data_IF_767419519386
#
_entry.id   IF_767419519386
#
_cell.length_a   1.000
_cell.length_b   1.000
_cell.length_c   1.000
_cell.angle_alpha   90.00
_cell.angle_beta   90.00
_cell.angle_gamma   90.00
#
_symmetry.space_group_name_H-M   'P 1'
#
loop_
_entity.id
_entity.type
_entity.pdbx_description
1 polymer ?
#
# COMPACT_ATOMS: atom_id res chain seq x y z
N UNK A 1 -22.26 13.62 -14.94
CA UNK A 1 -21.04 12.29 -14.40
C UNK A 1 -21.45 11.32 -14.09
N UNK A 2 -21.43 9.90 -13.99
CA UNK A 2 -22.09 8.56 -14.06
C UNK A 2 -20.94 7.41 -13.05
N UNK A 3 -20.94 7.20 -11.91
CA UNK A 3 -20.73 5.71 -11.34
C UNK A 3 -21.74 4.88 -11.71
N UNK A 4 -20.88 3.36 -12.53
CA UNK A 4 -22.19 2.46 -12.55
C UNK A 4 -21.84 1.01 -11.74
N UNK A 5 -22.75 0.52 -10.59
CA UNK A 5 -22.52 -0.46 -9.88
C UNK A 5 -23.38 -1.81 -10.54
N UNK A 6 -22.22 -2.66 -11.07
CA UNK A 6 -23.32 -3.67 -11.90
C UNK A 6 -23.84 -4.78 -10.13
N UNK A 7 -25.15 -5.41 -10.93
CA UNK A 7 -25.84 -5.70 -9.55
C UNK A 7 -25.51 -7.26 -9.64
N UNK A 8 -24.70 -7.79 -10.28
CA UNK A 8 -24.10 -9.26 -10.12
C UNK A 8 -22.93 -9.92 -9.93
N UNK A 9 -22.19 -8.45 -9.83
CA UNK A 9 -20.61 -8.14 -9.81
C UNK A 9 -20.08 -9.44 -8.19
N UNK A 10 -19.20 -10.43 -8.87
CA UNK A 10 -18.63 -10.67 -7.01
C UNK A 10 -18.13 -9.49 -6.49
N UNK A 11 -18.27 -9.48 -5.58
CA UNK A 11 -17.64 -8.73 -4.34
C UNK A 11 -16.36 -9.59 -3.66
N UNK A 12 -15.53 -8.92 -4.11
CA UNK A 12 -13.87 -9.95 -3.67
C UNK A 12 -13.83 -9.35 -2.54
N UNK A 13 -12.76 -9.95 -1.37
CA UNK A 13 -12.41 -9.26 -0.37
C UNK A 13 -11.20 -8.07 -0.19
N UNK A 14 -12.05 -7.33 0.49
CA UNK A 14 -10.85 -6.34 0.62
C UNK A 14 -9.03 -6.82 1.07
N UNK A 15 -8.12 -6.14 0.55
CA UNK A 15 -6.86 -6.71 0.53
C UNK A 15 -6.75 -6.35 1.75
N UNK A 16 -6.05 -7.25 2.67
CA UNK A 16 -5.05 -6.91 4.38
C UNK A 16 -4.48 -5.34 3.65
N UNK A 17 -4.91 -4.10 4.55
CA UNK A 17 -4.14 -3.12 4.13
C UNK A 17 -2.95 -2.64 5.27
N UNK A 18 -1.98 -2.66 4.89
CA UNK A 18 -0.82 -1.76 5.83
C UNK A 18 -0.03 -0.75 5.65
N UNK A 19 1.21 -0.42 6.44
CA UNK A 19 1.74 0.78 6.18
C UNK A 19 3.48 -0.18 6.38
N UNK A 20 4.29 0.97 5.74
CA UNK A 20 5.76 0.74 6.25
C UNK A 20 6.41 1.86 6.83
N UNK A 21 6.94 1.27 7.80
CA UNK A 21 7.40 1.60 9.62
C UNK A 21 8.30 2.87 8.69
N UNK A 22 8.42 4.29 9.23
CA UNK A 22 9.54 5.42 9.28
C UNK A 22 11.06 4.40 8.68
N UNK A 23 10.94 5.09 7.44
CA UNK A 23 12.54 4.46 7.24
C UNK A 23 13.73 5.06 7.96
N UNK A 24 13.50 6.36 8.77
CA UNK A 24 14.71 7.00 9.41
C UNK A 24 14.23 6.10 10.74
N UNK A 25 14.08 5.31 10.89
CA UNK A 25 14.13 4.54 12.47
C UNK A 25 13.43 5.18 13.75
N UNK A 26 12.13 6.55 13.27
CA UNK A 26 11.77 7.65 14.49
C UNK A 26 10.61 7.02 15.06
N UNK A 27 10.72 7.28 16.30
CA UNK A 27 9.51 6.42 17.55
C UNK A 27 8.48 7.25 17.11
N UNK A 28 7.22 6.67 17.28
CA UNK A 28 6.18 7.12 17.60
C UNK A 28 5.63 7.83 18.44
N UNK A 29 5.19 8.73 19.18
CA UNK A 29 4.19 9.97 20.03
C UNK A 29 2.98 8.89 20.55
N UNK A 30 3.22 8.99 22.05
CA UNK A 30 1.76 7.92 22.18
C UNK A 30 0.29 8.98 21.61
N UNK A 31 0.66 9.93 20.85
CA UNK A 31 -1.23 10.08 20.01
C UNK A 31 -0.48 9.77 18.65
N UNK A 32 0.58 9.49 18.18
CA UNK A 32 0.63 9.42 16.70
C UNK A 32 0.27 7.56 16.72
N UNK A 33 0.64 6.98 18.16
CA UNK A 33 0.21 5.87 18.24
C UNK A 33 -1.47 5.32 18.02
N UNK A 34 -1.93 6.18 18.86
CA UNK A 34 -3.61 7.03 18.84
C UNK A 34 -3.83 6.72 17.92
N UNK A 35 -3.80 7.97 16.91
CA UNK A 35 -4.09 7.74 15.59
C UNK A 35 -3.89 6.76 14.86
N UNK A 36 -2.86 6.07 14.81
CA UNK A 36 -2.58 5.25 13.35
C UNK A 36 -3.23 3.81 13.95
N UNK A 37 -3.30 3.31 14.81
CA UNK A 37 -4.28 2.31 15.40
C UNK A 37 -5.40 2.18 15.70
N UNK A 38 -6.02 3.07 15.28
CA UNK A 38 -7.62 3.49 14.89
C UNK A 38 -8.07 3.45 13.48
N UNK A 39 -6.25 3.20 12.46
CA UNK A 39 -6.82 2.74 11.38
C UNK A 39 -6.72 0.92 11.20
N UNK A 40 -6.34 0.80 11.97
CA UNK A 40 -6.68 -1.38 12.21
C UNK A 40 -5.39 -1.96 11.44
N UNK A 41 -4.16 -1.17 10.93
CA UNK A 41 -3.43 -1.87 10.45
C UNK A 41 -3.23 -3.34 10.37
N UNK A 42 -3.10 -3.69 9.37
CA UNK A 42 -3.15 -5.80 9.32
C UNK A 42 -1.75 -6.15 9.46
N UNK A 43 -0.69 -4.83 8.69
CA UNK A 43 0.56 -5.71 8.95
C UNK A 43 1.06 -4.10 8.94
N UNK A 44 2.58 -3.85 9.55
CA UNK A 44 3.46 -3.11 9.26
C UNK A 44 5.15 -3.71 8.55
N UNK A 45 4.88 -3.45 7.58
CA UNK A 45 6.20 -3.27 6.89
C UNK A 45 7.83 -2.75 7.50
N UNK A 46 8.53 -3.33 7.51
CA UNK A 46 10.18 -2.71 7.95
C UNK A 46 11.22 -3.05 7.09
N UNK A 47 11.63 -2.95 6.22
CA UNK A 47 12.80 -3.08 5.68
C UNK A 47 14.69 -3.24 6.56
N UNK A 48 15.33 -4.15 6.91
CA UNK A 48 16.04 -4.78 7.32
C UNK A 48 17.32 -4.73 6.75
N UNK A 49 18.48 -3.99 6.18
CA UNK A 49 19.74 -4.96 6.20
C UNK A 49 19.88 -6.12 7.23
N UNK A 50 20.41 -7.09 6.66
CA UNK A 50 20.56 -8.49 7.57
C UNK A 50 21.93 -8.61 7.79
N UNK A 51 22.77 -7.95 7.18
CA UNK A 51 24.23 -7.72 7.26
C UNK A 51 24.41 -6.42 8.28
N UNK A 52 23.14 -5.70 8.37
CA UNK A 52 23.77 -4.75 9.40
C UNK A 52 23.57 -5.29 11.07
N UNK A 53 24.81 -4.33 11.79
CA UNK A 53 25.01 -5.15 13.17
C UNK A 53 23.88 -4.62 14.19
N UNK A 54 23.18 -4.03 13.73
CA UNK A 54 21.86 -3.54 14.49
C UNK A 54 20.58 -4.28 14.18
N UNK A 55 20.47 -5.06 12.70
CA UNK A 55 19.08 -5.84 11.74
C UNK A 55 18.42 -6.06 13.10
N UNK A 56 18.70 -7.04 13.94
CA UNK A 56 18.44 -7.73 15.25
C UNK A 56 17.06 -6.53 16.22
N UNK A 57 17.96 -5.37 16.49
CA UNK A 57 17.78 -4.24 17.31
C UNK A 57 16.57 -3.80 16.43
N UNK A 58 16.77 -3.55 14.98
CA UNK A 58 15.71 -3.06 14.37
C UNK A 58 14.63 -3.84 14.57
N UNK A 59 14.79 -5.39 14.35
CA UNK A 59 13.58 -5.93 14.50
C UNK A 59 12.55 -5.89 14.96
N UNK A 60 13.55 -6.08 16.63
CA UNK A 60 12.70 -5.87 18.32
C UNK A 60 12.19 -4.28 17.97
N UNK A 61 12.94 -3.62 17.73
CA UNK A 61 12.14 -1.93 17.50
C UNK A 61 10.66 -2.30 16.94
N UNK A 62 10.71 -2.94 15.26
CA UNK A 62 9.64 -3.57 14.81
C UNK A 62 8.41 -3.88 15.77
N UNK A 63 8.98 -5.09 16.50
CA UNK A 63 7.95 -5.64 16.93
C UNK A 63 7.25 -5.06 18.02
N UNK A 64 8.45 -4.66 19.05
CA UNK A 64 7.60 -3.40 19.68
C UNK A 64 6.75 -2.07 19.08
N UNK A 65 6.43 -1.42 18.19
CA UNK A 65 5.62 -0.72 17.40
C UNK A 65 4.85 -1.59 16.59
N UNK A 66 4.76 -2.61 16.07
CA UNK A 66 3.59 -3.39 15.52
C UNK A 66 2.54 -3.80 16.75
N UNK A 67 3.26 -4.51 17.75
CA UNK A 67 2.59 -4.49 19.16
C UNK A 67 1.82 -3.41 19.41
N UNK A 68 1.98 -2.04 19.67
CA UNK A 68 1.74 -1.17 20.27
C UNK A 68 0.31 -0.31 19.20
N UNK A 69 0.21 -0.90 17.62
CA UNK A 69 -0.69 -0.59 16.99
C UNK A 69 -1.57 -1.87 16.89
N UNK A 70 -1.86 -2.97 17.40
CA UNK A 70 -2.18 -4.34 17.52
C UNK A 70 -2.30 -4.52 15.91
N UNK A 71 -1.31 -4.65 15.49
CA UNK A 71 -0.91 -5.33 13.71
C UNK A 71 0.39 -6.32 13.83
N UNK A 72 0.53 -7.05 13.12
CA UNK A 72 1.30 -7.79 12.99
C UNK A 72 2.91 -7.44 12.19
N UNK A 73 4.26 -7.87 12.03
CA UNK A 73 5.29 -7.04 11.06
C UNK A 73 5.22 -8.04 9.96
N UNK A 74 5.80 -7.06 9.38
CA UNK A 74 6.18 -7.99 7.97
C UNK A 74 7.55 -7.30 7.89
N UNK A 75 8.92 -8.16 8.29
CA UNK A 75 10.42 -8.07 7.94
C UNK A 75 10.44 -8.52 6.37
N UNK A 76 11.20 -7.16 5.95
CA UNK A 76 11.51 -7.09 4.54
C UNK A 76 13.49 -7.29 4.87
N UNK A 77 14.01 -8.31 4.38
CA UNK A 77 15.18 -8.73 4.64
C UNK A 77 16.07 -8.47 3.36
N UNK A 78 17.01 -7.70 3.37
CA UNK A 78 18.22 -7.35 2.38
C UNK A 78 19.35 -8.14 2.31
N UNK A 79 19.10 -9.65 1.55
CA UNK A 79 19.98 -10.52 2.49
C UNK A 79 21.40 -10.51 1.31
N UNK A 80 22.67 -9.84 1.50
CA UNK A 80 24.42 -10.35 0.73
C UNK A 80 24.88 -11.08 1.19
N UNK A 81 24.47 -11.68 2.22
CA UNK A 81 24.79 -13.35 2.99
C UNK A 81 23.75 -14.03 3.23
N UNK A 82 24.02 -15.46 3.16
CA UNK A 82 23.03 -16.44 3.49
C UNK A 82 23.02 -16.63 4.99
N UNK A 83 24.59 -16.72 5.61
CA UNK A 83 25.14 -16.34 6.96
C UNK A 83 24.33 -15.76 8.14
N UNK A 84 24.00 -14.12 7.27
CA UNK A 84 23.04 -13.35 7.87
C UNK A 84 22.16 -13.29 8.07
N UNK A 85 21.47 -14.83 7.99
CA UNK A 85 20.00 -15.22 8.48
C UNK A 85 20.32 -15.87 9.67
N UNK A 86 21.04 -16.43 10.12
CA UNK A 86 21.33 -17.54 11.12
C UNK A 86 20.86 -16.26 12.29
N UNK A 87 21.20 -15.00 12.34
CA UNK A 87 20.90 -14.13 13.80
C UNK A 87 19.56 -14.18 13.89
N UNK A 88 18.79 -14.34 12.71
CA UNK A 88 17.19 -14.56 12.97
C UNK A 88 16.46 -15.66 13.62
N UNK A 89 17.44 -17.06 13.51
CA UNK A 89 17.20 -18.46 13.78
C UNK A 89 16.51 -18.57 14.78
N UNK A 90 16.74 -17.90 15.97
CA UNK A 90 16.56 -18.22 17.59
C UNK A 90 15.92 -17.16 17.93
N UNK A 91 14.76 -16.69 17.44
CA UNK A 91 13.81 -15.69 17.88
C UNK A 91 12.82 -16.76 18.85
N UNK A 92 12.52 -15.62 19.74
CA UNK A 92 11.02 -15.79 20.86
C UNK A 92 10.01 -16.52 20.28
N UNK A 93 8.88 -17.65 20.52
CA UNK A 93 7.57 -17.91 19.79
C UNK A 93 6.89 -16.38 19.80
N UNK A 94 7.30 -15.94 20.80
CA UNK A 94 5.82 -14.87 20.87
C UNK A 94 6.10 -13.43 20.15
N UNK A 95 7.94 -13.67 19.22
CA UNK A 95 7.79 -12.88 18.47
C UNK A 95 7.43 -13.31 16.83
N UNK A 96 7.42 -14.60 16.88
CA UNK A 96 7.37 -15.35 15.76
C UNK A 96 5.66 -15.20 15.28
N UNK A 97 5.12 -15.06 16.59
CA UNK A 97 3.79 -15.20 16.49
C UNK A 97 3.13 -13.93 16.19
N UNK A 98 4.16 -12.89 16.29
CA UNK A 98 3.70 -11.41 15.60
C UNK A 98 4.00 -10.84 14.64
N UNK A 99 4.67 -12.32 13.58
CA UNK A 99 5.27 -11.42 12.47
C UNK A 99 4.37 -12.12 11.49
N UNK A 100 3.86 -11.83 10.52
CA UNK A 100 2.83 -12.02 9.61
C UNK A 100 3.74 -12.89 8.58
N UNK A 101 4.37 -12.62 7.79
CA UNK A 101 5.58 -13.24 6.61
C UNK A 101 6.84 -12.37 7.02
N UNK A 102 7.96 -12.94 5.91
CA UNK A 102 9.09 -12.46 6.01
C UNK A 102 9.46 -12.73 4.32
N UNK A 103 9.77 -11.45 4.07
CA UNK A 103 9.85 -11.25 2.43
C UNK A 103 11.43 -11.15 3.05
N UNK A 104 11.76 -11.75 1.19
CA UNK A 104 13.77 -11.94 1.51
C UNK A 104 13.99 -11.18 -0.08
N UNK A 105 14.86 -10.58 0.10
CA UNK A 105 15.59 -9.45 -0.87
C UNK A 105 16.98 -9.88 -1.18
N UNK A 106 17.33 -10.10 -2.36
CA UNK A 106 18.66 -10.29 -2.59
C UNK A 106 18.97 -9.01 -3.26
N UNK A 107 19.44 -8.03 -2.80
CA UNK A 107 20.30 -6.45 -3.33
C UNK A 107 20.58 -6.41 -4.84
N UNK A 108 21.90 -7.67 -4.93
CA UNK A 108 22.01 -7.68 -6.36
C UNK A 108 21.60 -8.29 -7.26
N UNK A 109 20.40 -8.78 -7.03
CA UNK A 109 19.08 -9.84 -8.18
C UNK A 109 17.87 -8.93 -8.07
N UNK A 110 17.49 -8.86 -9.48
CA UNK A 110 15.83 -7.66 -9.56
C UNK A 110 15.00 -8.85 -9.39
N UNK A 111 15.10 -10.22 -9.15
CA UNK A 111 13.91 -10.73 -8.60
C UNK A 111 15.00 -12.14 -7.01
N UNK A 112 14.12 -12.41 -6.37
CA UNK A 112 14.72 -13.21 -5.32
C UNK A 112 14.75 -14.31 -5.64
N UNK A 113 16.11 -15.26 -5.93
CA UNK A 113 16.40 -16.05 -6.18
C UNK A 113 16.00 -17.25 -5.49
N UNK A 114 15.67 -18.61 -5.78
CA UNK A 114 14.92 -19.84 -5.43
C UNK A 114 15.84 -20.12 -3.77
N UNK A 115 17.55 -20.02 -4.37
CA UNK A 115 18.21 -20.25 -3.35
C UNK A 115 18.02 -19.77 -1.90
N UNK A 116 17.93 -18.45 -1.84
CA UNK A 116 17.73 -17.27 -0.88
C UNK A 116 16.39 -17.89 -0.38
N UNK A 117 15.26 -18.08 -1.22
CA UNK A 117 14.12 -18.73 -0.40
C UNK A 117 14.06 -19.50 0.26
N UNK A 118 14.56 -21.22 -0.34
CA UNK A 118 15.01 -22.31 0.67
C UNK A 118 15.84 -22.19 1.61
N UNK A 119 17.09 -20.57 1.46
CA UNK A 119 18.24 -20.78 2.58
C UNK A 119 17.02 -19.80 3.87
N UNK A 120 16.44 -19.26 3.68
CA UNK A 120 15.25 -18.59 4.62
C UNK A 120 14.34 -19.43 5.03
N UNK A 121 13.80 -20.21 4.35
CA UNK A 121 12.82 -21.01 4.96
C UNK A 121 13.82 -22.09 6.17
N UNK A 122 14.96 -22.49 5.60
CA UNK A 122 16.26 -23.68 6.69
C UNK A 122 16.11 -22.31 7.58
N UNK A 123 16.42 -21.49 7.46
CA UNK A 123 17.31 -20.16 9.13
C UNK A 123 15.65 -19.93 10.13
N UNK A 124 14.93 -19.73 9.07
CA UNK A 124 13.46 -19.09 10.00
C UNK A 124 12.29 -20.59 10.45
N UNK A 125 12.40 -21.71 9.74
CA UNK A 125 12.41 -23.12 10.51
C UNK A 125 11.06 -22.98 9.48
N UNK A 126 10.27 -24.33 9.92
CA UNK A 126 9.52 -25.06 9.19
C UNK A 126 7.99 -24.11 9.23
N UNK A 127 7.37 -23.44 10.76
CA UNK A 127 6.41 -22.38 10.05
C UNK A 127 6.50 -21.58 10.00
N UNK A 128 7.69 -20.71 9.50
CA UNK A 128 7.78 -19.17 8.87
C UNK A 128 6.76 -19.35 7.17
N UNK A 129 6.24 -18.44 7.28
CA UNK A 129 5.81 -17.99 5.81
C UNK A 129 6.93 -17.45 5.06
N UNK A 130 7.26 -17.69 4.30
CA UNK A 130 8.12 -17.07 3.40
C UNK A 130 7.91 -16.22 1.84
N UNK A 131 8.55 -14.95 2.26
CA UNK A 131 7.69 -14.02 0.80
C UNK A 131 8.95 -14.05 0.11
N UNK A 132 8.98 -13.85 -1.68
CA UNK A 132 10.00 -13.32 -2.24
C UNK A 132 9.05 -12.29 -3.33
N UNK A 133 10.03 -12.77 -4.65
CA UNK A 133 9.62 -11.82 -5.92
C UNK A 133 10.47 -10.36 -6.17
N UNK A 134 10.33 -9.10 -5.81
CA UNK A 134 11.13 -8.05 -6.26
C UNK A 134 10.91 -7.13 -5.08
N UNK A 135 11.77 -6.16 -4.82
CA UNK A 135 11.60 -4.87 -4.29
C UNK A 135 11.56 -4.00 -4.97
N UNK A 136 11.50 -4.16 -6.18
CA UNK A 136 10.93 -3.67 -7.38
C UNK A 136 10.14 -3.82 -8.03
N UNK A 137 9.79 -2.95 -9.42
CA UNK A 137 8.45 -3.11 -9.81
C UNK A 137 7.97 -4.36 -10.60
N UNK A 138 6.79 -4.28 -10.89
CA UNK A 138 5.88 -5.72 -11.59
C UNK A 138 6.29 -5.81 -12.76
N UNK A 139 7.45 -4.95 -13.69
CA UNK A 139 7.71 -4.88 -14.71
C UNK A 139 9.46 -6.06 -14.38
N UNK A 140 9.93 -5.85 -13.48
CA UNK A 140 11.22 -7.02 -13.07
C UNK A 140 10.34 -8.39 -12.85
N UNK A 141 9.18 -8.70 -11.80
CA UNK A 141 8.95 -9.53 -11.55
C UNK A 141 8.10 -10.46 -13.16
N UNK A 142 7.60 -9.43 -14.29
CA UNK A 142 7.44 -10.23 -15.44
C UNK A 142 8.54 -10.23 -15.97
N UNK A 143 9.63 -10.01 -15.96
CA UNK A 143 10.86 -10.14 -16.85
C UNK A 143 11.27 -11.25 -16.61
N UNK A 144 11.45 -11.90 -15.13
CA UNK A 144 12.34 -12.70 -14.58
C UNK A 144 11.43 -13.53 -13.63
N UNK A 145 10.65 -14.14 -14.34
CA UNK A 145 9.12 -14.82 -13.90
C UNK A 145 9.98 -15.71 -12.31
N UNK A 146 9.89 -15.92 -11.42
CA UNK A 146 9.79 -16.50 -10.21
C UNK A 146 9.54 -17.88 -10.27
N UNK A 147 9.89 -19.26 -9.87
CA UNK A 147 9.26 -20.38 -10.06
C UNK A 147 7.98 -19.95 -8.78
N UNK A 148 6.81 -20.32 -9.03
CA UNK A 148 5.83 -19.93 -8.14
C UNK A 148 5.01 -20.83 -7.03
N UNK A 149 6.42 -21.83 -6.99
CA UNK A 149 6.26 -23.34 -5.60
C UNK A 149 7.50 -22.88 -4.84
N UNK A 150 7.94 -21.94 -5.24
CA UNK A 150 9.56 -21.55 -3.89
C UNK A 150 8.86 -20.87 -2.82
N UNK A 151 7.97 -19.95 -2.97
CA UNK A 151 7.24 -18.89 -2.31
C UNK A 151 6.10 -19.03 -1.66
N UNK A 152 5.68 -18.60 -0.45
CA UNK A 152 4.10 -18.59 -0.19
C UNK A 152 3.59 -17.92 -0.16
N UNK A 153 3.91 -16.45 -0.67
CA UNK A 153 4.22 -14.76 -1.18
C UNK A 153 4.93 -14.50 -2.77
N UNK A 154 4.33 -14.06 -3.17
CA UNK A 154 5.16 -13.09 -4.09
C UNK A 154 5.02 -11.62 -4.18
N UNK A 155 5.89 -10.83 -3.95
CA UNK A 155 6.04 -9.23 -3.79
C UNK A 155 6.26 -8.39 -4.69
N UNK A 156 5.77 -7.55 -4.78
CA UNK A 156 6.45 -5.98 -5.95
C UNK A 156 6.17 -4.76 -4.98
N UNK A 157 6.76 -3.81 -6.06
CA UNK A 157 6.54 -2.44 -5.15
C UNK A 157 5.57 -1.82 -6.44
N UNK A 158 5.13 -0.72 -6.30
CA UNK A 158 4.37 -0.27 -7.06
C UNK A 158 4.00 1.39 -6.95
N UNK A 159 4.60 2.29 -8.29
CA UNK A 159 4.66 3.85 -8.37
C UNK A 159 4.28 4.48 -9.43
N UNK A 160 3.28 5.44 -9.47
CA UNK A 160 2.31 5.88 -10.73
C UNK A 160 4.03 6.60 -11.84
N UNK A 161 5.11 7.12 -11.20
CA UNK A 161 5.94 7.85 -11.57
C UNK A 161 7.14 7.53 -12.39
N UNK A 162 6.50 6.48 -13.21
CA UNK A 162 8.17 5.98 -13.76
C UNK A 162 8.42 6.83 -15.10
N UNK A 163 8.00 7.51 -15.80
CA UNK A 163 8.14 8.29 -16.86
C UNK A 163 7.72 9.77 -16.94
N UNK A 164 6.58 10.22 -16.23
CA UNK A 164 6.21 11.30 -16.10
C UNK A 164 5.30 11.53 -14.65
N UNK A 165 5.39 12.46 -14.12
CA UNK A 165 5.13 13.20 -12.91
C UNK A 165 3.79 14.28 -12.76
N UNK A 166 3.50 14.31 -13.15
CA UNK A 166 2.20 15.03 -13.55
C UNK A 166 0.58 14.38 -13.23
N UNK A 167 0.20 15.63 -12.90
CA UNK A 167 -1.14 15.11 -12.17
C UNK A 167 -2.20 14.46 -13.24
N UNK A 168 -2.05 14.58 -14.39
CA UNK A 168 -2.70 13.63 -15.54
C UNK A 168 -2.56 12.63 -15.84
N UNK A 169 -0.78 12.54 -15.95
CA UNK A 169 -0.23 10.99 -16.15
C UNK A 169 -0.80 10.13 -14.85
N UNK A 170 -0.30 10.65 -13.89
CA UNK A 170 -0.37 9.28 -12.66
C UNK A 170 -2.11 8.96 -12.48
N UNK A 171 -3.14 10.20 -12.52
CA UNK A 171 -4.20 9.57 -12.60
C UNK A 171 -4.83 8.60 -13.96
N UNK A 172 -4.59 8.81 -14.89
CA UNK A 172 -4.56 8.11 -16.23
C UNK A 172 -3.85 6.81 -15.85
N UNK A 173 -2.79 6.32 -15.38
CA UNK A 173 -1.87 5.36 -14.73
C UNK A 173 -2.71 4.31 -14.01
N UNK A 174 -3.81 5.24 -13.13
CA UNK A 174 -4.77 4.00 -12.37
C UNK A 174 -4.96 2.53 -12.56
N UNK A 175 -5.61 3.08 -13.69
CA UNK A 175 -6.75 2.31 -14.46
C UNK A 175 -5.20 0.65 -14.70
N UNK A 176 -4.22 1.18 -14.73
CA UNK A 176 -3.12 0.07 -15.03
C UNK A 176 -3.34 -0.82 -13.98
N UNK A 177 -3.18 -0.24 -12.98
CA UNK A 177 -2.95 -0.79 -11.80
C UNK A 177 -4.13 -2.88 -11.60
N UNK A 178 -5.08 -2.23 -12.50
CA UNK A 178 -6.28 -3.50 -12.51
C UNK A 178 -5.21 -4.74 -13.54
N UNK A 179 -5.16 -4.33 -14.14
CA UNK A 179 -3.91 -4.96 -15.80
C UNK A 179 -2.50 -5.70 -14.83
N UNK A 180 -1.93 -4.56 -14.33
CA UNK A 180 -1.17 -5.12 -13.03
C UNK A 180 -1.38 -6.43 -12.42
N UNK A 181 -2.63 -6.28 -11.34
CA UNK A 181 -2.67 -7.28 -10.49
C UNK A 181 -3.55 -8.67 -11.37
N UNK A 182 -4.42 -8.28 -12.27
CA UNK A 182 -4.38 -9.72 -13.00
C UNK A 182 -3.21 -10.56 -13.79
N UNK A 183 -2.19 -9.61 -14.37
CA UNK A 183 -0.85 -10.46 -14.73
C UNK A 183 -0.18 -11.03 -13.47
N UNK A 184 -0.31 -10.16 -12.44
CA UNK A 184 0.91 -10.69 -11.47
C UNK A 184 -0.49 -12.14 -10.88
N UNK A 185 -1.68 -12.17 -10.78
CA UNK A 185 -2.15 -13.50 -10.85
C UNK A 185 -1.70 -14.50 -11.49
N UNK A 186 -1.81 -14.46 -12.89
CA UNK A 186 -1.51 -15.08 -13.67
C UNK A 186 0.23 -15.58 -13.49
N UNK A 187 1.01 -15.08 -12.97
CA UNK A 187 2.38 -15.17 -12.94
C UNK A 187 2.49 -16.08 -11.51
N UNK A 188 2.01 -15.64 -10.46
CA UNK A 188 2.11 -15.93 -8.99
C UNK A 188 1.33 -17.35 -8.97
N UNK A 189 0.52 -17.76 -9.85
CA UNK A 189 -0.08 -19.30 -9.26
C UNK A 189 -0.70 -19.19 -8.45
N UNK A 190 -0.33 -20.00 -7.57
CA UNK A 190 -1.21 -19.98 -6.33
C UNK A 190 -0.85 -19.71 -5.03
N UNK A 191 0.21 -18.68 -4.84
CA UNK A 191 0.97 -17.98 -4.30
C UNK A 191 0.31 -16.97 -3.53
N UNK A 192 -0.08 -16.62 -2.34
CA UNK A 192 -0.52 -15.30 -1.89
C UNK A 192 0.09 -14.00 -2.89
N UNK A 193 -0.55 -13.09 -2.63
CA UNK A 193 0.40 -11.81 -3.55
C UNK A 193 -0.02 -10.49 -2.76
N UNK A 194 1.21 -10.08 -2.52
CA UNK A 194 1.83 -8.72 -1.72
C UNK A 194 2.11 -7.33 -2.60
N UNK A 195 1.23 -6.38 -2.75
CA UNK A 195 1.71 -4.95 -3.25
C UNK A 195 3.10 -4.40 -2.33
N UNK A 196 3.64 -4.17 -2.35
CA UNK A 196 4.31 -3.81 -1.09
C UNK A 196 5.80 -3.20 -1.84
N UNK A 197 5.87 -1.75 -1.19
CA UNK A 197 5.19 -1.17 -1.22
C UNK A 197 4.26 -0.15 -2.22
N UNK A 198 3.48 0.31 -2.11
CA UNK A 198 2.67 1.74 -2.71
C UNK A 198 3.30 2.70 -2.67
N UNK A 199 3.67 3.55 -3.39
CA UNK A 199 4.43 4.74 -3.22
C UNK A 199 4.11 6.21 -3.92
N UNK A 200 3.75 7.21 -3.61
CA UNK A 200 3.35 8.12 -4.69
C UNK A 200 4.85 8.50 -5.57
N UNK A 201 5.88 8.12 -5.02
CA UNK A 201 7.26 8.64 -5.68
C UNK A 201 7.86 6.97 -5.57
N UNK A 202 8.81 6.61 -6.90
CA UNK A 202 9.73 6.03 -6.81
C UNK A 202 10.35 6.14 -5.47
N UNK A 203 10.84 5.32 -4.77
CA UNK A 203 11.68 4.99 -3.28
C UNK A 203 13.14 4.73 -3.93
N UNK A 204 13.82 4.31 -5.04
CA UNK A 204 14.95 4.48 -5.65
C UNK A 204 14.88 3.94 -6.76
N UNK A 205 16.00 4.59 -7.69
CA UNK A 205 16.14 4.21 -9.54
C UNK A 205 16.71 2.92 -9.22
N UNK A 206 15.93 1.89 -10.26
CA UNK A 206 15.90 0.75 -9.80
C UNK A 206 17.46 0.50 -11.36
N UNK A 207 17.99 0.92 -12.01
CA UNK A 207 18.66 1.86 -13.17
C UNK A 207 19.82 2.82 -12.67
N UNK A 208 19.55 3.17 -11.71
CA UNK A 208 21.16 3.76 -11.25
C UNK A 208 22.57 3.56 -11.18
N UNK A 209 23.42 3.90 -12.06
CA UNK A 209 25.10 3.16 -12.01
C UNK A 209 25.63 3.83 -11.49
N UNK A 210 25.13 4.51 -9.74
CA UNK A 210 25.54 5.18 -9.10
C UNK A 210 24.44 5.48 -7.80
N UNK A 211 24.39 5.78 -6.91
CA UNK A 211 24.42 6.87 -5.87
C UNK A 211 23.56 8.47 -6.19
N UNK A 212 22.45 8.48 -6.44
CA UNK A 212 21.89 9.64 -6.64
C UNK A 212 22.19 10.62 -5.63
N UNK A 213 23.15 11.62 -6.37
CA UNK A 213 23.64 12.60 -5.72
C UNK A 213 21.90 13.76 -5.23
N UNK A 214 21.84 14.26 -4.00
CA UNK A 214 20.59 14.93 -3.62
C UNK A 214 21.02 16.17 -4.33
N UNK A 215 20.69 16.82 -5.38
CA UNK A 215 21.31 17.67 -6.69
C UNK A 215 19.54 17.70 -7.12
N UNK A 216 18.35 17.91 -5.94
CA UNK A 216 17.48 18.41 -6.17
C UNK A 216 17.60 19.81 -6.21
N UNK A 217 17.09 20.95 -7.18
CA UNK A 217 16.82 21.81 -6.95
C UNK A 217 15.52 22.40 -6.35
N UNK A 218 14.69 21.42 -6.09
CA UNK A 218 13.54 21.57 -5.22
C UNK A 218 13.88 21.02 -4.28
N UNK A 219 13.24 21.74 -3.12
CA UNK A 219 13.55 21.98 -1.71
C UNK A 219 12.99 20.52 -0.81
N UNK A 220 12.50 19.33 -1.85
CA UNK A 220 12.10 18.39 -1.15
C UNK A 220 13.00 17.09 -1.88
N UNK A 221 13.13 15.88 -0.72
CA UNK A 221 13.84 15.06 -0.82
C UNK A 221 13.36 14.31 -2.23
N UNK A 222 14.12 13.35 -3.18
CA UNK A 222 13.41 13.42 -4.39
C UNK A 222 12.41 11.66 -4.55
N UNK A 223 12.35 11.52 -3.19
CA UNK A 223 11.27 10.00 -2.79
C UNK A 223 10.08 10.59 -2.14
N UNK A 224 9.92 12.24 -2.12
CA UNK A 224 8.69 13.03 -1.22
C UNK A 224 8.39 13.73 -2.53
N UNK A 225 6.98 13.28 -2.33
CA UNK A 225 5.78 14.17 -3.01
C UNK A 225 4.76 15.27 -2.35
N UNK A 226 4.63 16.40 -2.72
CA UNK A 226 4.02 17.23 -2.19
C UNK A 226 2.60 16.60 -2.12
N UNK A 227 2.25 15.67 -2.94
CA UNK A 227 0.73 15.32 -3.36
C UNK A 227 0.72 14.47 -2.04
N UNK A 228 1.36 14.06 -1.20
CA UNK A 228 0.77 13.35 -0.07
C UNK A 228 0.21 13.58 1.16
N UNK A 229 0.44 15.02 1.39
CA UNK A 229 -0.71 15.48 2.27
C UNK A 229 -2.18 16.32 1.44
N UNK A 230 -2.19 16.15 0.11
CA UNK A 230 -3.12 16.83 -0.44
C UNK A 230 -4.74 15.79 -0.67
N UNK A 231 -5.72 16.64 -1.04
CA UNK A 231 -6.55 15.99 -1.67
C UNK A 231 -6.38 15.07 -2.76
N UNK A 232 -5.67 15.63 -3.51
CA UNK A 232 -5.56 14.94 -4.46
C UNK A 232 -4.73 12.96 -4.81
N UNK A 233 -3.63 13.38 -3.62
CA UNK A 233 -3.22 12.42 -2.92
C UNK A 233 -4.25 11.41 -2.36
N UNK A 234 -5.05 11.41 -1.82
CA UNK A 234 -6.08 10.75 -1.00
C UNK A 234 -6.92 10.06 -2.25
N UNK A 235 -7.68 11.19 -3.04
CA UNK A 235 -8.19 10.44 -4.20
C UNK A 235 -7.47 9.58 -5.09
N UNK A 236 -6.37 9.83 -5.87
CA UNK A 236 -5.85 8.65 -5.94
C UNK A 236 -5.49 7.54 -5.07
N UNK A 237 -5.04 7.75 -3.90
CA UNK A 237 -5.14 6.15 -2.89
C UNK A 237 -6.23 5.68 -3.14
N UNK A 238 -7.65 6.35 -2.89
CA UNK A 238 -8.78 5.55 -2.99
C UNK A 238 -9.14 4.90 -4.09
N UNK A 239 -8.75 5.19 -5.04
CA UNK A 239 -8.96 4.69 -6.48
C UNK A 239 -8.30 3.70 -6.50
N UNK A 240 -6.87 4.00 -6.46
CA UNK A 240 -5.52 2.68 -6.28
C UNK A 240 -6.03 1.56 -5.48
N UNK A 241 -6.94 1.73 -4.25
CA UNK A 241 -7.51 0.70 -3.93
C UNK A 241 -8.20 0.08 -4.34
N UNK A 242 -9.33 0.77 -5.28
CA UNK A 242 -9.98 0.17 -5.81
C UNK A 242 -9.96 -0.76 -7.24
N UNK A 243 -8.56 -0.11 -7.77
CA UNK A 243 -8.59 -1.16 -9.36
C UNK A 243 -7.33 -2.21 -8.40
N UNK A 244 -6.98 -2.34 -7.54
CA UNK A 244 -5.91 -3.61 -6.89
C UNK A 244 -6.83 -4.51 -6.52
N UNK A 245 -7.50 -4.28 -5.54
CA UNK A 245 -8.93 -4.86 -5.20
C UNK A 245 -10.11 -5.66 -5.90
N UNK A 246 -10.59 -4.66 -6.89
CA UNK A 246 -11.56 -4.89 -7.37
C UNK A 246 -11.35 -6.62 -8.51
N UNK A 247 -10.39 -6.92 -8.67
CA UNK A 247 -10.39 -8.42 -9.75
C UNK A 247 -10.15 -9.36 -8.35
N UNK A 248 -9.72 -9.44 -7.31
CA UNK A 248 -9.56 -10.17 -6.33
C UNK A 248 -8.45 -11.12 -6.19
N UNK A 249 -7.29 -10.22 -7.05
CA UNK A 249 -6.00 -11.58 -7.46
C UNK A 249 -5.11 -10.96 -6.36
N UNK A 250 -5.27 -9.60 -5.24
CA UNK A 250 -4.38 -9.16 -4.77
C UNK A 250 -4.81 -9.35 -3.01
N UNK A 251 -3.64 -10.46 -2.11
CA UNK A 251 -4.27 -10.24 -0.65
C UNK A 251 -3.82 -9.85 0.00
N UNK A 252 -2.53 -8.88 0.21
CA UNK A 252 -1.94 -7.64 1.00
C UNK A 252 -1.80 -6.61 -0.14
N UNK A 253 -1.44 -5.40 0.65
CA UNK A 253 -1.04 -4.06 0.04
C UNK A 253 -0.59 -3.04 1.43
N UNK A 254 0.43 -3.11 1.17
CA UNK A 254 1.47 -1.85 2.01
C UNK A 254 1.64 -0.67 1.28
N UNK A 255 1.00 0.49 1.99
CA UNK A 255 0.88 1.61 1.83
C UNK A 255 1.73 2.42 2.62
N UNK A 256 2.46 3.68 2.08
CA UNK A 256 3.34 4.98 2.80
C UNK A 256 3.93 4.75 3.88
N UNK A 257 5.08 5.78 4.30
CA UNK A 257 5.20 5.35 5.43
C UNK A 257 4.19 5.68 6.59
N UNK A 258 4.35 5.35 8.20
CA UNK A 258 2.96 5.77 9.10
C UNK A 258 2.97 7.53 9.61
N UNK A 259 4.47 8.24 9.65
CA UNK A 259 4.20 9.73 9.62
C UNK A 259 5.34 10.22 8.90
N UNK A 260 5.08 11.58 8.74
CA UNK A 260 6.17 12.54 8.43
C UNK A 260 5.51 12.61 6.40
N UNK A 261 6.43 13.46 5.69
CA UNK A 261 6.03 13.45 4.57
C UNK A 261 6.06 12.51 3.09
N UNK A 262 6.45 11.75 3.75
CA UNK A 262 6.08 10.15 3.13
C UNK A 262 5.07 9.77 3.73
N UNK A 263 4.20 9.39 4.89
CA UNK A 263 3.29 9.29 5.60
C UNK A 263 2.08 9.39 6.01
N UNK A 264 1.10 8.98 6.68
CA UNK A 264 -0.35 9.21 6.64
C UNK A 264 -0.81 10.52 7.58
N UNK A 265 0.08 10.99 8.05
CA UNK A 265 -0.05 12.22 9.06
C UNK A 265 1.58 13.05 9.24
N UNK A 266 1.52 14.16 9.60
CA UNK A 266 2.54 14.74 9.76
C UNK A 266 3.19 14.28 11.66
N UNK A 267 4.08 14.62 12.06
CA UNK A 267 5.03 14.04 12.79
C UNK A 267 5.17 15.33 13.82
N UNK A 268 4.51 14.85 15.24
CA UNK A 268 4.06 15.70 16.10
C UNK A 268 5.62 16.72 16.39
N UNK A 269 6.75 16.53 15.94
CA UNK A 269 8.07 17.21 15.91
C UNK A 269 8.44 16.85 14.55
N UNK A 270 8.38 17.68 13.54
CA UNK A 270 8.47 17.83 12.07
C UNK A 270 10.10 17.95 12.04
N UNK A 271 10.76 17.31 11.19
CA UNK A 271 12.55 17.25 11.38
C UNK A 271 12.94 18.13 10.35
N UNK A 272 12.15 19.39 9.70
CA UNK A 272 12.63 20.42 8.83
C UNK A 272 11.41 21.28 8.94
N UNK A 273 11.01 22.58 8.98
CA UNK A 273 10.16 23.50 8.10
C UNK A 273 10.76 23.77 6.81
N UNK A 274 9.78 23.54 6.13
CA UNK A 274 10.06 24.14 4.87
C UNK A 274 8.38 23.58 3.57
N UNK A 275 9.12 23.56 2.91
CA UNK A 275 7.90 23.67 1.64
C UNK A 275 7.11 22.26 1.31
N UNK A 276 6.91 21.63 2.27
CA UNK A 276 5.98 20.31 2.06
C UNK A 276 4.95 21.38 3.07
N UNK A 277 4.05 21.47 2.83
CA UNK A 277 2.71 21.83 3.55
C UNK A 277 1.51 21.21 4.61
N UNK A 278 1.77 20.72 5.54
CA UNK A 278 1.33 20.29 6.99
C UNK A 278 1.45 21.21 8.16
N UNK A 279 0.59 21.02 8.55
CA UNK A 279 0.96 21.28 10.39
C UNK A 279 1.33 20.14 11.22
N UNK A 280 2.24 20.18 12.37
CA UNK A 280 2.96 19.24 13.18
C UNK A 280 1.16 18.66 13.98
N UNK A 281 1.81 17.01 13.68
CA UNK A 281 0.56 16.21 13.85
C UNK A 281 -0.47 15.83 13.10
N UNK A 282 -0.92 16.76 12.02
CA UNK A 282 -2.03 16.60 11.85
C UNK A 282 -2.14 15.31 10.48
N UNK A 283 -3.29 14.94 10.42
CA UNK A 283 -3.60 13.81 9.98
C UNK A 283 -3.81 14.22 8.46
N UNK A 284 -3.17 14.07 7.29
CA UNK A 284 -3.35 14.17 5.49
C UNK A 284 -4.34 13.57 5.32
N UNK A 285 -5.01 14.10 4.34
CA UNK A 285 -6.28 13.57 3.57
C UNK A 285 -6.57 12.01 3.17
N UNK A 286 -5.45 11.50 3.07
CA UNK A 286 -5.10 10.08 2.87
C UNK A 286 -5.45 9.09 4.20
N UNK A 287 -5.29 9.76 5.17
CA UNK A 287 -5.57 9.14 7.01
C UNK A 287 -6.91 9.01 6.19
N UNK A 288 -8.30 9.90 6.08
CA UNK A 288 -9.40 9.81 5.86
C UNK A 288 -10.01 8.61 4.96
N UNK A 289 -9.13 8.29 4.32
CA UNK A 289 -9.20 7.12 2.70
C UNK A 289 -9.37 6.15 4.03
N UNK A 290 -8.09 5.79 4.37
CA UNK A 290 -7.65 4.34 5.45
C UNK A 290 -8.86 4.57 6.62
N UNK A 291 -8.83 5.56 7.62
CA UNK A 291 -10.10 5.36 8.51
C UNK A 291 -11.51 4.90 7.84
N UNK A 292 -11.95 5.48 6.38
CA UNK A 292 -13.36 5.29 5.79
C UNK A 292 -13.32 3.66 5.67
N UNK A 293 -12.48 2.72 6.07
CA UNK A 293 -12.26 1.55 5.10
C UNK A 293 -12.41 0.41 6.56
N UNK A 294 -12.22 1.26 7.96
CA UNK A 294 -12.17 0.32 9.01
C UNK A 294 -13.26 -0.04 9.25
N UNK A 295 -13.83 -1.76 8.96
CA UNK A 295 -14.68 -2.16 9.16
C UNK A 295 -15.29 -2.99 8.67
N UNK A 296 -14.95 -2.44 7.22
CA UNK A 296 -15.11 -3.12 5.41
C UNK A 296 -14.06 -4.10 5.27
N UNK A 297 -15.09 -5.17 4.65
CA UNK A 297 -14.12 -6.55 4.53
C UNK A 297 -14.29 -6.84 2.38
N UNK A 298 -14.87 -6.25 2.14
CA UNK A 298 -15.58 -6.44 0.47
C UNK A 298 -15.53 -5.41 -0.19
N UNK A 299 -14.75 -5.24 -0.86
CA UNK A 299 -14.99 -4.17 -2.42
C UNK A 299 -15.79 -4.97 -3.54
N UNK A 300 -16.51 -3.67 -3.91
CA UNK A 300 -17.93 -3.71 -4.73
C UNK A 300 -17.20 -3.37 -5.87
N UNK A 301 -17.56 -4.24 -7.08
CA UNK A 301 -16.63 -3.17 -8.15
C UNK A 301 -17.78 -2.44 -8.89
N UNK A 302 -17.14 -1.01 -9.53
CA UNK A 302 -18.03 -0.18 -10.25
C UNK A 302 -17.11 0.62 -11.43
N UNK A 303 -17.97 1.17 -12.37
CA UNK A 303 -17.31 1.68 -12.97
C UNK A 303 -17.86 3.14 -13.45
N UNK A 304 -16.41 3.77 -13.75
CA UNK A 304 -16.93 5.43 -13.98
C UNK A 304 -16.82 6.00 -14.96
N UNK A 305 -17.87 6.93 -15.65
CA UNK A 305 -18.23 7.17 -17.16
C UNK A 305 -16.63 8.21 -17.71
N UNK A 306 -16.04 8.74 -16.86
CA UNK A 306 -14.88 9.08 -17.16
C UNK A 306 -13.91 9.21 -16.10
N UNK A 307 -13.21 8.11 -15.70
CA UNK A 307 -11.90 8.09 -15.17
C UNK A 307 -10.83 8.39 -14.67
N UNK A 308 -10.38 9.10 -15.93
CA UNK A 308 -9.39 10.31 -15.78
C UNK A 308 -10.10 11.56 -15.25
N UNK A 309 -11.54 11.75 -14.85
CA UNK A 309 -11.54 13.13 -13.83
C UNK A 309 -12.00 12.85 -12.61
N UNK A 310 -13.19 11.52 -12.42
CA UNK A 310 -13.30 11.07 -11.21
C UNK A 310 -13.80 9.19 -11.12
N UNK A 311 -13.50 9.15 -10.17
CA UNK A 311 -13.59 7.28 -10.12
C UNK A 311 -14.49 7.05 -8.45
N UNK A 312 -15.06 5.34 -8.04
CA UNK A 312 -15.51 5.39 -6.48
C UNK A 312 -14.62 4.21 -6.79
N UNK A 313 -14.38 4.43 -5.07
CA UNK A 313 -14.18 2.96 -4.41
C UNK A 313 -15.58 2.64 -3.57
N UNK A 314 -16.20 1.50 -3.95
CA UNK A 314 -17.52 0.88 -3.16
C UNK A 314 -17.04 -0.25 -1.75
N UNK A 315 -17.13 0.18 -1.40
CA UNK A 315 -16.46 -0.79 0.11
C UNK A 315 -17.99 -1.56 0.89
N UNK A 316 -18.31 -2.67 1.47
CA UNK A 316 -18.99 -3.46 1.82
C UNK A 316 -18.88 -4.46 3.24
N UNK A 317 -19.43 -4.29 3.85
CA UNK A 317 -19.76 -4.96 5.32
C UNK A 317 -21.20 -5.48 5.64
N UNK A 318 -21.81 -6.69 6.56
CA UNK A 318 -22.77 -7.05 6.72
C UNK A 318 -23.55 -6.08 7.26
N UNK A 319 -24.83 -5.65 6.19
CA UNK A 319 -25.73 -4.54 6.21
C UNK A 319 -25.09 -2.80 6.35
N UNK A 320 -23.65 -2.36 5.47
CA UNK A 320 -23.42 -1.48 5.38
C UNK A 320 -22.57 -1.55 4.34
N UNK A 321 -22.59 -0.88 3.32
CA UNK A 321 -22.28 0.11 2.08
C UNK A 321 -21.74 0.96 2.57
N UNK A 322 -20.77 1.82 1.60
CA UNK A 322 -20.09 3.02 1.99
C UNK A 322 -19.39 3.23 0.36
N UNK A 323 -19.27 4.36 0.24
CA UNK A 323 -19.02 4.99 -1.18
C UNK A 323 -18.06 6.31 -1.09
N UNK A 324 -17.07 5.78 -1.73
CA UNK A 324 -15.66 7.18 -1.53
C UNK A 324 -14.99 7.31 -3.10
N UNK A 325 -16.27 8.74 -2.92
CA UNK A 325 -15.98 9.40 -4.91
C UNK A 325 -14.69 9.83 -4.72
N UNK A 326 -13.75 9.65 -5.33
CA UNK A 326 -12.68 10.47 -5.80
C UNK A 326 -12.55 11.48 -6.75
N UNK A 327 -12.76 12.95 -6.85
CA UNK A 327 -12.76 14.06 -7.77
C UNK A 327 -11.60 14.17 -8.37
N UNK A 328 -10.85 14.05 -9.25
CA UNK A 328 -9.10 14.58 -10.06
C UNK A 328 -9.47 16.16 -10.73
N UNK A 329 -10.44 16.76 -10.58
CA UNK A 329 -10.60 17.91 -11.04
C UNK A 329 -10.71 19.26 -10.01
N UNK A 330 -10.18 19.90 -10.55
CA UNK A 330 -10.27 21.78 -10.37
C UNK A 330 -11.68 22.13 -10.01
N UNK A 331 -12.89 21.18 -10.32
CA UNK A 331 -14.15 21.66 -10.17
C UNK A 331 -15.10 20.78 -9.49
N UNK A 332 -16.23 21.23 -9.04
CA UNK A 332 -17.25 20.63 -7.84
C UNK A 332 -17.95 19.77 -9.16
N UNK A 333 -18.02 18.69 -8.72
CA UNK A 333 -18.79 17.76 -9.72
C UNK A 333 -19.79 17.13 -9.21
N UNK A 334 -21.00 16.62 -10.24
CA UNK A 334 -22.24 16.46 -10.13
C UNK A 334 -22.33 14.75 -9.86
N UNK A 335 -22.43 13.61 -9.41
CA UNK A 335 -21.93 12.41 -10.04
C UNK A 335 -22.96 11.92 -9.77
N UNK A 336 -24.19 10.92 -10.20
CA UNK A 336 -25.07 10.09 -10.60
C UNK A 336 -24.08 9.10 -10.06
N UNK A 337 -24.53 8.23 -9.08
CA UNK A 337 -24.66 6.62 -8.57
C UNK A 337 -25.38 5.73 -9.26
N UNK A 338 -25.58 5.26 -9.85
CA UNK A 338 -26.46 4.12 -10.51
C UNK A 338 -26.19 2.60 -10.53
N UNK A 339 -27.40 1.70 -10.10
CA UNK A 339 -27.41 0.62 -10.46
C UNK A 339 -28.36 0.45 -11.97
N UNK A 340 -27.55 -0.24 -13.06
CA UNK A 340 -28.44 -0.16 -14.37
C UNK A 340 -29.58 -1.38 -14.04
N UNK A 341 -29.76 -2.19 -13.60
CA UNK A 341 -31.07 -2.87 -13.09
C UNK A 341 -32.40 -2.86 -12.58
N UNK A 342 -32.89 -1.31 -12.16
CA UNK A 342 -33.56 -1.01 -11.38
C UNK A 342 -33.74 -1.50 -10.42
N UNK A 343 -33.66 -2.79 -9.81
CA UNK A 343 -34.43 -3.30 -8.83
C UNK A 343 -33.96 -2.71 -7.65
N UNK A 344 -34.90 -3.04 -6.48
CA UNK A 344 -35.60 -2.19 -5.20
C UNK A 344 -34.38 -2.89 -4.47
N UNK A 345 -32.97 -3.77 -4.75
CA UNK A 345 -31.98 -4.34 -3.63
C UNK A 345 -31.29 -3.28 -3.42
N UNK A 346 -30.54 -2.30 -4.01
CA UNK A 346 -29.52 -2.20 -4.53
C UNK A 346 -29.89 -0.37 -4.23
N UNK A 347 -29.52 0.38 -3.75
CA UNK A 347 -30.03 1.78 -3.18
C UNK A 347 -30.10 2.61 -4.60
N UNK A 348 -31.24 3.42 -4.90
CA UNK A 348 -31.44 4.03 -6.01
C UNK A 348 -30.65 5.06 -5.90
N UNK A 349 -30.88 5.71 -7.64
CA UNK A 349 -29.70 7.15 -8.45
C UNK A 349 -29.48 7.73 -7.25
N UNK A 350 -28.93 7.42 -6.14
CA UNK A 350 -28.11 9.04 -5.70
C UNK A 350 -26.98 10.01 -6.21
N UNK A 351 -27.41 11.26 -5.80
CA UNK A 351 -26.66 12.18 -6.46
C UNK A 351 -25.61 12.76 -5.60
N UNK A 352 -24.52 12.58 -5.86
CA UNK A 352 -23.27 12.79 -4.82
C UNK A 352 -22.70 14.38 -5.38
N UNK A 353 -22.65 15.67 -4.47
CA UNK A 353 -21.39 16.31 -4.99
C UNK A 353 -20.14 16.55 -4.58
N UNK A 354 -19.26 16.16 -5.47
CA UNK A 354 -17.63 15.94 -5.20
C UNK A 354 -16.33 17.00 -4.96
N UNK A 355 -16.21 17.11 -4.04
CA UNK A 355 -15.70 18.25 -3.84
C UNK A 355 -14.37 18.35 -4.65
N UNK A 356 -13.41 19.99 -5.35
CA UNK A 356 -12.67 19.37 -5.98
C UNK A 356 -11.51 19.08 -4.88
N UNK A 357 -10.45 18.03 -6.33
CA UNK A 357 -9.40 17.29 -5.22
C UNK A 357 -9.61 16.56 -4.45
N UNK A 358 -10.83 15.84 -3.87
CA UNK A 358 -10.75 15.35 -2.52
C UNK A 358 -10.91 14.56 -3.21
N UNK A 359 -11.68 13.41 -1.98
CA UNK A 359 -12.23 12.09 -1.34
C UNK A 359 -13.74 12.99 -0.79
N UNK A 360 -14.79 12.23 -1.30
CA UNK A 360 -16.48 12.26 -1.00
C UNK A 360 -16.71 11.23 -0.44
N UNK A 361 -16.92 11.06 1.04
CA UNK A 361 -16.95 9.91 1.51
C UNK A 361 -18.95 9.53 1.78
N UNK A 362 -19.54 8.44 1.46
CA UNK A 362 -21.27 9.24 2.05
C UNK A 362 -21.67 7.37 2.03
N UNK A 363 -22.11 7.21 3.25
CA UNK A 363 -22.82 6.12 3.46
C UNK A 363 -24.06 5.56 2.68
N UNK A 364 -24.29 4.61 2.21
CA UNK A 364 -25.06 3.93 1.31
C UNK A 364 -26.66 3.06 2.09
N UNK A 365 -27.59 3.67 2.83
CA UNK A 365 -28.67 2.58 3.20
C UNK A 365 -28.67 1.61 2.70
N UNK A 366 -28.77 0.08 3.18
CA UNK A 366 -29.00 -1.28 2.35
C UNK A 366 -30.26 -1.65 2.93
#
# INVERSE_FOLDING_TARGET
ATITVPQHALCPPLPRLGFQMNADGSELSDREVSLLRALKPAHLRLDIDAASPLALSRLNSGLREARSLDSKLVPALFITSLTALDQFSALPEADTRSIDHWLVFDPDSKVTPSSLIAAARRALGPNAVIGGGTNLYFTELNRERPNESDADILSFSLNPQVHASDDETIVQNLAAQAVIAANARAICGSARISVSPVTLRPRFNPNATAPELDVSSTPLPSDVDARQSSGLGAAWTATSIKYLAEGGAIDAITYYELTGWKGLLERDSPMRPGDFWSSPGEPFPVYEVFASLVGFTHVRPCTSSDPARFDALIIQAEGALRILIANFTAERLSINVSDPSNEPSFTPNLTVAASPYAVTVHDLST
#
